data_IF_569520191223
#
_entry.id   IF_569520191223
#
_cell.length_a   1.000
_cell.length_b   1.000
_cell.length_c   1.000
_cell.angle_alpha   90.00
_cell.angle_beta   90.00
_cell.angle_gamma   90.00
#
_symmetry.space_group_name_H-M   'P 1'
#
loop_
_entity.id
_entity.type
_entity.pdbx_description
1 polymer ?
#
# COMPACT_ATOMS: atom_id res chain seq x y z
N UNK A 1 7.35 10.11 11.51
CA UNK A 1 7.89 10.86 10.65
C UNK A 1 6.68 11.00 10.11
N UNK A 2 6.06 12.87 9.85
CA UNK A 2 5.04 12.67 9.70
C UNK A 2 5.20 13.56 7.57
N UNK A 3 4.78 12.87 6.72
CA UNK A 3 5.16 12.95 5.49
C UNK A 3 4.56 14.64 5.04
N UNK A 4 5.10 15.39 5.02
CA UNK A 4 4.44 16.66 4.86
C UNK A 4 3.61 17.07 3.58
N UNK A 5 2.91 15.79 2.73
CA UNK A 5 1.56 15.67 1.89
C UNK A 5 0.59 16.56 2.40
N UNK A 6 0.32 16.71 3.81
CA UNK A 6 -1.47 16.91 4.15
C UNK A 6 -1.69 18.06 4.30
N UNK A 7 -0.73 19.20 3.84
CA UNK A 7 -1.02 20.28 3.46
C UNK A 7 -1.58 20.65 1.96
N UNK A 8 -1.59 20.15 1.19
CA UNK A 8 -1.40 20.59 -0.54
C UNK A 8 -2.66 19.97 -1.30
N UNK A 9 -3.71 19.04 -0.59
CA UNK A 9 -4.59 18.38 -1.51
C UNK A 9 -6.03 19.23 -0.53
N UNK A 10 -6.79 19.36 -1.68
CA UNK A 10 -8.17 20.29 -1.03
C UNK A 10 -9.10 19.18 -0.70
N UNK A 11 -8.78 17.66 -1.06
CA UNK A 11 -9.63 16.71 -0.82
C UNK A 11 -8.87 15.51 -0.46
N UNK A 12 -9.62 14.44 0.08
CA UNK A 12 -9.02 13.14 0.53
C UNK A 12 -8.06 12.51 -0.18
N UNK A 13 -7.21 11.81 -0.71
CA UNK A 13 -6.98 10.70 -1.88
C UNK A 13 -7.99 9.11 -1.42
N UNK A 14 -8.64 9.04 -2.38
CA UNK A 14 -8.89 7.84 -2.61
C UNK A 14 -7.76 6.43 -3.16
N UNK A 15 -7.96 5.45 -2.31
CA UNK A 15 -7.41 4.33 -3.14
C UNK A 15 -8.22 3.40 -3.42
N UNK A 16 -8.28 3.21 -4.89
CA UNK A 16 -8.92 2.05 -5.99
C UNK A 16 -8.73 0.51 -6.26
N UNK A 17 -7.81 0.34 -5.77
CA UNK A 17 -6.61 -0.73 -6.18
C UNK A 17 -7.31 -1.86 -5.24
N UNK A 18 -6.85 -3.67 -6.24
CA UNK A 18 -7.37 -4.43 -5.48
C UNK A 18 -6.07 -4.61 -4.15
N UNK A 19 -6.93 -5.42 -3.38
CA UNK A 19 -6.12 -5.66 -1.83
C UNK A 19 -7.19 -6.93 -1.15
N UNK A 20 -6.30 -7.95 -0.31
CA UNK A 20 -6.73 -8.87 0.40
C UNK A 20 -6.83 -8.61 1.65
N UNK A 21 -7.89 -9.96 2.25
CA UNK A 21 -8.11 -10.19 3.45
C UNK A 21 -7.15 -10.14 4.42
N UNK A 22 -6.12 -11.07 4.25
CA UNK A 22 -4.55 -11.34 5.23
C UNK A 22 -3.89 -10.28 5.38
N UNK A 23 -2.97 -10.65 6.60
CA UNK A 23 -2.08 -9.76 7.08
C UNK A 23 -1.17 -8.95 6.22
N UNK A 24 -0.99 -8.91 4.96
CA UNK A 24 -0.25 -8.12 4.31
C UNK A 24 -1.46 -6.65 3.65
N UNK A 25 -2.61 -7.25 3.86
CA UNK A 25 -3.42 -6.34 3.55
C UNK A 25 -3.60 -5.26 5.02
N UNK A 26 -3.82 -5.98 5.67
CA UNK A 26 -4.00 -5.71 7.21
C UNK A 26 -3.05 -4.19 7.29
N UNK A 27 -1.39 -4.53 7.49
CA UNK A 27 -0.30 -3.50 7.14
C UNK A 27 -0.65 -2.50 6.15
N UNK A 28 -1.06 -2.64 4.92
CA UNK A 28 -1.10 -1.63 3.96
C UNK A 28 -2.55 -0.95 4.53
N UNK A 29 -3.37 -1.30 4.37
CA UNK A 29 -4.57 -0.29 5.24
C UNK A 29 -4.50 0.35 6.45
N UNK A 30 -3.87 -0.19 7.23
CA UNK A 30 -3.44 0.68 8.24
C UNK A 30 -2.67 1.98 8.07
N UNK A 31 -1.51 1.58 7.26
CA UNK A 31 -0.97 2.68 6.87
C UNK A 31 -1.55 3.52 6.14
N UNK A 32 -2.23 3.10 4.81
CA UNK A 32 -3.41 4.37 3.91
C UNK A 32 -4.10 5.12 5.05
N UNK A 33 -4.48 4.37 6.10
CA UNK A 33 -5.71 5.29 7.04
C UNK A 33 -4.68 6.07 8.02
N UNK A 34 -3.59 6.03 8.40
CA UNK A 34 -2.78 6.83 9.09
C UNK A 34 -2.29 8.05 8.10
N UNK A 35 -2.29 7.50 7.10
CA UNK A 35 -2.09 9.00 6.06
C UNK A 35 -3.27 9.54 5.59
N UNK A 36 -4.04 8.84 5.96
CA UNK A 36 -5.37 9.60 5.67
C UNK A 36 -6.29 9.52 4.54
N UNK A 37 -5.74 8.19 3.44
CA UNK A 37 -5.88 8.11 2.19
C UNK A 37 -7.65 7.03 2.80
N UNK A 38 -8.45 7.27 2.16
CA UNK A 38 -9.89 6.52 2.06
C UNK A 38 -9.51 5.05 1.16
N UNK A 39 -10.14 4.45 1.49
CA UNK A 39 -10.39 2.82 0.55
C UNK A 39 -11.31 2.64 0.38
N UNK A 40 -11.35 2.74 -1.24
CA UNK A 40 -12.93 2.45 -1.32
C UNK A 40 -13.22 1.33 -2.19
N UNK A 41 -12.68 0.34 -2.26
CA UNK A 41 -12.32 -0.93 -2.63
C UNK A 41 -13.01 -1.92 -1.34
N UNK A 42 -13.82 -2.91 -1.48
CA UNK A 42 -13.93 -4.10 -0.92
C UNK A 42 -12.54 -4.98 -0.70
N UNK A 43 -12.15 -5.61 0.72
CA UNK A 43 -10.87 -6.80 0.13
C UNK A 43 -11.09 -7.88 -0.78
N UNK A 44 -10.75 -8.60 -1.48
CA UNK A 44 -10.75 -10.12 -1.92
C UNK A 44 -10.86 -10.89 -0.42
N UNK A 45 -12.27 -11.83 -0.56
CA UNK A 45 -12.12 -12.79 0.21
C UNK A 45 -11.25 -13.86 -0.15
N UNK A 46 -10.74 -14.40 0.89
CA UNK A 46 -9.47 -15.76 0.72
C UNK A 46 -7.86 -15.42 0.23
N UNK A 47 -7.89 -14.56 -0.46
CA UNK A 47 -6.53 -13.84 -1.16
C UNK A 47 -6.02 -12.51 0.27
N UNK A 48 -4.69 -12.82 0.25
CA UNK A 48 -3.98 -11.86 0.58
C UNK A 48 -3.52 -10.56 -0.36
N UNK A 49 -3.37 -9.10 0.16
CA UNK A 49 -2.54 -8.18 -0.23
C UNK A 49 -1.25 -9.07 -1.57
N UNK A 50 -0.67 -8.25 -2.09
CA UNK A 50 0.67 -8.45 -3.10
C UNK A 50 1.79 -8.36 -2.10
N UNK A 51 2.74 -8.25 -2.30
CA UNK A 51 3.80 -7.98 -2.06
C UNK A 51 5.12 -7.47 -3.16
N UNK A 52 6.32 -6.62 -2.90
CA UNK A 52 7.34 -6.59 -3.60
C UNK A 52 8.44 -6.79 -2.69
N UNK A 53 9.10 -8.02 -3.06
CA UNK A 53 10.49 -8.10 -2.46
C UNK A 53 11.34 -6.70 -3.38
N UNK A 54 12.29 -5.99 -2.75
CA UNK A 54 13.14 -5.12 -3.16
C UNK A 54 14.42 -6.02 -2.72
N UNK A 55 15.25 -5.99 -4.13
CA UNK A 55 16.68 -6.34 -3.41
C UNK A 55 17.11 -4.87 -3.91
N UNK A 56 18.57 -4.66 -2.93
CA UNK A 56 18.93 -3.37 -3.07
C UNK A 56 20.66 -3.42 -2.95
N UNK A 57 20.86 -2.94 -4.23
CA UNK A 57 22.90 -3.50 -3.76
C UNK A 57 23.29 -1.98 -3.49
N UNK A 58 24.64 -2.17 -3.27
CA UNK A 58 25.57 -1.26 -2.39
C UNK A 58 25.60 0.50 -3.50
N UNK A 59 25.27 0.12 -4.49
CA UNK A 59 24.94 1.41 -5.64
C UNK A 59 23.50 2.25 -4.83
N UNK A 60 23.37 1.63 -4.52
CA UNK A 60 21.68 2.04 -4.35
C UNK A 60 20.30 1.56 -5.42
N UNK A 61 20.97 0.88 -6.53
CA UNK A 61 20.20 -0.07 -7.21
C UNK A 61 19.17 -0.70 -6.90
N UNK A 62 17.92 -0.56 -7.17
CA UNK A 62 16.72 -1.50 -6.81
C UNK A 62 16.36 -2.35 -7.73
N UNK A 63 16.24 -3.83 -7.34
CA UNK A 63 15.12 -4.96 -8.27
C UNK A 63 14.56 -5.25 -7.98
N UNK A 64 13.27 -5.21 -8.29
CA UNK A 64 11.87 -5.49 -7.57
C UNK A 64 11.36 -7.20 -8.17
N UNK A 65 11.17 -7.83 -7.20
CA UNK A 65 10.09 -9.38 -7.24
C UNK A 65 8.85 -8.78 -6.46
N UNK A 66 8.02 -8.90 -8.08
CA UNK A 66 6.53 -8.91 -7.63
C UNK A 66 5.74 -9.78 -7.18
N UNK A 67 5.19 -10.13 -6.37
CA UNK A 67 3.78 -11.07 -6.20
C UNK A 67 2.23 -10.39 -6.23
N UNK A 68 1.92 -10.25 -7.43
CA UNK A 68 0.29 -9.25 -7.45
C UNK A 68 -0.44 -9.68 -6.27
N UNK A 69 -0.64 -11.12 -5.84
CA UNK A 69 -1.54 -11.39 -4.82
C UNK A 69 -3.27 -10.76 -4.96
N UNK A 70 -3.99 -10.28 -4.35
CA UNK A 70 -5.38 -10.49 -4.38
C UNK A 70 -5.96 -8.78 -5.19
#
# INVERSE_FOLDING_TARGET
MSWPLRAAMACAPFYLGRHGQGRFGDIARQAMRDEGVEISTMPVPGEDTGLAVALVEASAERSFISYVGA
#
